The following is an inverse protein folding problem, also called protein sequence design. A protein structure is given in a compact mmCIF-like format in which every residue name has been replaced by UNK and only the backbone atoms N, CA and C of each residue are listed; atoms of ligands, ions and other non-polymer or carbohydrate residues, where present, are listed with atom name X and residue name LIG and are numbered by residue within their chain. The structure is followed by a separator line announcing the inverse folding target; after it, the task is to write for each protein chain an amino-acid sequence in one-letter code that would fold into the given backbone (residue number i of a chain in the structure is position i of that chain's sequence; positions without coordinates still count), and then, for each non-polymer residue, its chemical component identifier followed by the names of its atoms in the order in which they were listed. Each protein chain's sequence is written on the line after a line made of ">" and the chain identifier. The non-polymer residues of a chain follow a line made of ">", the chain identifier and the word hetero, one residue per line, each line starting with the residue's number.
data_IF_852480874970
#
_entry.id   IF_852480874970
#
_cell.length_a   1.000
_cell.length_b   1.000
_cell.length_c   1.000
_cell.angle_alpha   90.00
_cell.angle_beta   90.00
_cell.angle_gamma   90.00
#
_symmetry.space_group_name_H-M   'P 1'
#
loop_
_entity.id
_entity.type
_entity.pdbx_description
1 polymer ?
#
# COMPACT_ATOMS: atom_id res chain seq x y z
N UNK A 1 -18.63 -16.10 13.54
CA UNK A 1 -17.63 -15.40 14.58
C UNK A 1 -19.07 -15.07 15.40
N UNK A 2 -20.00 -14.30 15.24
CA UNK A 2 -21.21 -13.47 15.54
C UNK A 2 -22.28 -15.28 15.79
N UNK A 3 -22.47 -15.93 15.29
CA UNK A 3 -23.06 -17.21 15.74
C UNK A 3 -22.28 -18.03 17.13
N UNK A 4 -21.20 -18.31 16.71
CA UNK A 4 -20.40 -18.76 17.84
C UNK A 4 -20.47 -17.84 19.19
N UNK A 5 -20.30 -16.70 19.23
CA UNK A 5 -20.52 -15.74 20.40
C UNK A 5 -22.31 -15.66 21.01
N UNK A 6 -22.94 -15.68 20.08
CA UNK A 6 -24.34 -16.10 20.06
C UNK A 6 -24.86 -17.45 21.11
N UNK A 7 -24.33 -18.02 20.47
CA UNK A 7 -24.11 -20.08 20.86
C UNK A 7 -23.29 -19.44 22.51
N UNK A 8 -22.53 -19.35 22.46
CA UNK A 8 -21.38 -19.05 24.14
C UNK A 8 -22.54 -18.23 24.89
N UNK A 9 -22.83 -16.93 24.40
CA UNK A 9 -24.38 -16.30 25.40
C UNK A 9 -25.12 -17.25 25.64
N UNK A 10 -25.84 -18.11 24.79
CA UNK A 10 -26.97 -18.56 25.11
C UNK A 10 -26.17 -19.80 25.54
N UNK A 11 -24.99 -20.29 25.84
CA UNK A 11 -24.88 -21.17 26.80
C UNK A 11 -24.66 -21.20 28.10
N UNK A 12 -25.33 -19.83 28.92
CA UNK A 12 -24.84 -19.22 30.04
C UNK A 12 -23.75 -19.14 31.07
N UNK A 13 -22.72 -20.15 30.03
CA UNK A 13 -21.55 -20.42 31.00
C UNK A 13 -20.86 -18.74 30.80
N UNK A 14 -20.39 -18.67 31.84
CA UNK A 14 -19.05 -17.44 32.50
C UNK A 14 -17.97 -17.76 32.43
N UNK A 15 -17.05 -17.83 31.59
CA UNK A 15 -15.76 -18.09 31.40
C UNK A 15 -14.79 -16.95 31.29
N UNK A 16 -14.17 -15.93 32.04
CA UNK A 16 -13.28 -15.04 32.36
C UNK A 16 -12.64 -15.10 30.78
N UNK A 17 -11.80 -16.35 30.87
CA UNK A 17 -10.68 -16.65 29.60
C UNK A 17 -11.31 -16.90 28.03
N UNK A 18 -12.42 -17.33 28.05
CA UNK A 18 -13.14 -17.38 26.66
C UNK A 18 -13.73 -15.96 26.24
N UNK A 19 -14.30 -15.64 27.22
CA UNK A 19 -14.81 -13.59 27.29
C UNK A 19 -13.24 -12.56 26.95
N UNK A 20 -12.21 -12.84 27.51
CA UNK A 20 -11.36 -11.95 27.68
C UNK A 20 -10.61 -12.38 25.74
N UNK A 21 -10.57 -13.98 25.33
CA UNK A 21 -10.65 -13.73 24.42
C UNK A 21 -11.13 -13.67 22.69
N UNK A 22 -12.83 -13.65 23.03
CA UNK A 22 -13.60 -13.58 22.45
C UNK A 22 -13.32 -11.56 22.14
N UNK A 23 -13.04 -10.93 23.10
CA UNK A 23 -12.80 -9.70 23.20
C UNK A 23 -11.26 -9.24 22.26
N UNK A 24 -10.17 -9.97 22.69
CA UNK A 24 -8.65 -9.82 22.14
C UNK A 24 -9.40 -10.33 20.29
N UNK A 25 -9.50 -11.23 20.31
CA UNK A 25 -10.37 -11.20 19.00
C UNK A 25 -10.62 -10.42 18.12
N UNK A 26 -11.82 -9.37 18.90
CA UNK A 26 -12.63 -8.89 18.16
C UNK A 26 -12.13 -7.35 18.13
N UNK A 27 -10.79 -7.06 19.01
CA UNK A 27 -10.01 -5.98 19.06
C UNK A 27 -8.59 -6.08 17.93
N UNK A 28 -8.63 -7.06 18.05
CA UNK A 28 -7.09 -7.27 17.16
C UNK A 28 -7.31 -8.33 15.92
N UNK A 29 -8.16 -8.88 15.36
CA UNK A 29 -8.29 -9.85 14.16
C UNK A 29 -7.39 -8.81 13.23
N UNK A 30 -8.00 -7.85 12.41
CA UNK A 30 -7.39 -6.73 11.57
C UNK A 30 -6.29 -7.47 11.32
N UNK A 31 -5.38 -6.77 13.16
CA UNK A 31 -4.28 -6.14 12.82
C UNK A 31 -3.24 -7.54 13.04
N UNK A 32 -4.09 -8.25 13.42
CA UNK A 32 -3.39 -10.21 13.38
C UNK A 32 -3.53 -10.53 12.21
N UNK A 33 -4.53 -10.46 11.36
CA UNK A 33 -4.47 -10.43 9.99
C UNK A 33 -3.59 -9.58 8.62
N UNK A 34 -3.44 -8.39 9.12
CA UNK A 34 -2.30 -7.68 8.52
C UNK A 34 -0.80 -8.01 8.79
N UNK A 35 -0.49 -8.34 10.30
CA UNK A 35 0.40 -8.76 10.81
C UNK A 35 1.20 -10.23 9.99
N UNK A 36 -0.08 -10.97 9.75
CA UNK A 36 0.02 -12.29 9.15
C UNK A 36 0.70 -12.02 7.88
N UNK A 37 0.28 -11.13 6.98
CA UNK A 37 0.53 -10.66 5.42
C UNK A 37 2.03 -10.07 5.51
N UNK A 38 2.41 -8.91 6.39
CA UNK A 38 3.56 -9.12 6.50
C UNK A 38 4.68 -9.85 7.07
N UNK A 39 4.11 -10.58 7.79
CA UNK A 39 4.98 -11.95 7.98
C UNK A 39 4.98 -12.99 7.31
N UNK A 40 4.45 -13.46 5.99
CA UNK A 40 4.65 -14.28 5.03
C UNK A 40 5.08 -13.45 4.04
N UNK A 41 5.35 -12.39 3.90
CA UNK A 41 6.55 -11.36 2.79
C UNK A 41 7.79 -11.38 3.25
N UNK A 42 7.85 -11.56 3.92
CA UNK A 42 9.08 -11.08 4.86
C UNK A 42 10.55 -11.96 4.36
N UNK A 43 10.20 -13.13 3.94
CA UNK A 43 11.67 -13.87 3.52
C UNK A 43 11.37 -13.27 1.49
N UNK A 44 10.33 -12.68 0.86
CA UNK A 44 10.36 -12.11 -0.59
C UNK A 44 11.33 -10.84 -0.26
N UNK A 45 10.60 -9.72 0.87
CA UNK A 45 11.06 -8.48 1.17
C UNK A 45 12.77 -8.97 1.30
N UNK A 46 12.73 -9.99 2.03
CA UNK A 46 14.59 -10.25 2.22
C UNK A 46 15.07 -9.94 1.22
N UNK A 47 14.98 -11.05 0.36
CA UNK A 47 15.29 -11.78 -0.70
C UNK A 47 15.47 -10.22 -2.15
N UNK A 48 14.20 -9.81 -2.30
CA UNK A 48 14.00 -8.41 -3.35
C UNK A 48 15.29 -7.66 -2.52
N UNK A 49 15.29 -7.41 -1.65
CA UNK A 49 16.70 -6.51 -1.03
C UNK A 49 17.71 -6.51 -1.01
N UNK A 50 17.69 -8.39 -1.29
CA UNK A 50 19.43 -8.33 -1.67
C UNK A 50 19.01 -8.78 -3.35
N UNK A 51 18.51 -8.25 -4.40
CA UNK A 51 18.32 -8.22 -5.45
C UNK A 51 18.16 -9.59 -6.07
N UNK A 52 17.62 -10.54 -4.91
CA UNK A 52 17.01 -11.94 -6.18
C UNK A 52 15.77 -11.62 -6.03
N UNK A 53 15.29 -10.83 -7.77
CA UNK A 53 14.01 -11.25 -8.21
C UNK A 53 13.30 -12.30 -8.38
N UNK A 54 14.36 -13.71 -8.70
CA UNK A 54 13.78 -15.10 -9.27
C UNK A 54 13.16 -15.56 -8.05
N UNK A 55 13.14 -14.97 -6.48
CA UNK A 55 12.38 -15.00 -5.62
C UNK A 55 10.59 -15.32 -5.79
N UNK A 56 10.65 -14.93 -6.47
CA UNK A 56 9.09 -14.15 -7.24
C UNK A 56 8.68 -15.35 -8.51
N UNK A 57 9.67 -16.33 -9.21
CA UNK A 57 9.17 -16.96 -9.67
C UNK A 57 8.46 -18.55 -8.67
N UNK A 58 8.39 -18.42 -7.51
CA UNK A 58 7.59 -19.40 -6.55
C UNK A 58 6.50 -18.66 -6.69
N UNK A 59 5.28 -19.33 -6.82
CA UNK A 59 3.93 -19.30 -7.08
C UNK A 59 2.93 -18.34 -5.51
N UNK A 60 3.86 -19.22 -4.51
CA UNK A 60 2.95 -18.99 -3.05
C UNK A 60 3.94 -17.71 -2.87
N UNK A 61 5.30 -17.51 -2.54
CA UNK A 61 6.56 -16.20 -2.60
C UNK A 61 5.64 -14.93 -3.19
N UNK A 62 5.29 -15.27 -4.80
CA UNK A 62 4.35 -14.80 -5.39
C UNK A 62 2.88 -13.69 -4.82
N UNK A 63 2.25 -14.98 -4.27
CA UNK A 63 0.96 -14.41 -4.24
C UNK A 63 0.97 -13.46 -2.96
N UNK A 64 1.58 -14.00 -1.81
CA UNK A 64 2.22 -13.28 -0.63
C UNK A 64 2.52 -12.57 -0.63
N UNK A 65 3.61 -11.86 -1.44
CA UNK A 65 4.06 -10.48 -1.75
C UNK A 65 3.05 -9.77 -2.43
N UNK A 66 2.40 -10.39 -2.97
CA UNK A 66 1.30 -9.39 -4.04
C UNK A 66 0.20 -8.97 -3.35
N UNK A 67 0.16 -10.19 -2.30
CA UNK A 67 -0.84 -9.35 -1.20
C UNK A 67 -0.87 -8.66 0.20
N UNK A 68 0.38 -8.51 0.64
CA UNK A 68 1.45 -8.07 1.28
C UNK A 68 1.30 -6.28 0.62
N UNK A 69 1.43 -6.64 -0.83
CA UNK A 69 1.67 -5.48 -1.39
C UNK A 69 0.31 -4.25 -2.20
N UNK A 70 -1.02 -4.95 -2.16
CA UNK A 70 -2.37 -4.51 -1.95
C UNK A 70 -2.61 -4.17 -0.92
N UNK A 71 -2.10 -4.54 0.64
CA UNK A 71 -2.64 -4.04 2.06
C UNK A 71 -1.55 -2.88 1.79
N UNK A 72 0.12 -2.91 1.58
CA UNK A 72 0.79 -1.68 1.84
C UNK A 72 -0.33 -0.23 0.79
N UNK A 73 -1.08 -0.54 -0.05
CA UNK A 73 -1.30 0.38 -0.76
C UNK A 73 -3.14 0.97 -0.29
N UNK A 74 -3.94 -0.36 -0.34
CA UNK A 74 -5.44 -0.05 0.61
C UNK A 74 -5.28 0.42 2.38
N UNK A 75 -4.29 0.18 2.98
CA UNK A 75 -4.39 1.01 4.49
C UNK A 75 -4.16 2.55 4.58
N UNK A 76 -3.87 3.09 3.45
CA UNK A 76 -3.29 4.19 3.63
C UNK A 76 -4.67 5.41 3.83
N UNK A 77 -4.19 6.50 4.32
CA UNK A 77 -5.49 7.57 4.80
C UNK A 77 -5.48 8.20 3.54
N UNK A 78 -4.98 8.42 2.63
CA UNK A 78 -4.99 8.95 1.12
C UNK A 78 -6.02 8.25 0.30
N UNK A 79 -5.52 7.16 0.39
CA UNK A 79 -6.37 5.51 -0.60
C UNK A 79 -8.00 5.55 0.09
N UNK A 80 -8.18 5.69 1.54
CA UNK A 80 -9.34 6.07 2.50
C UNK A 80 -9.86 7.15 2.27
N UNK A 81 -9.58 8.56 2.03
CA UNK A 81 -9.94 9.67 1.86
C UNK A 81 -10.49 9.64 0.49
N UNK A 82 -9.89 9.44 -0.55
CA UNK A 82 -10.03 9.47 -1.88
C UNK A 82 -11.27 8.59 -1.84
N UNK A 83 -11.11 7.20 -1.71
CA UNK A 83 -12.61 6.18 -1.95
C UNK A 83 -13.72 6.82 -1.26
N UNK A 84 -13.81 7.92 -0.23
CA UNK A 84 -14.96 8.19 0.66
C UNK A 84 -14.80 8.94 -0.26
N UNK A 85 -13.79 10.28 -0.76
CA UNK A 85 -14.48 11.54 -1.38
C UNK A 85 -15.19 11.40 -2.99
N UNK A 86 -14.85 9.87 -3.41
CA UNK A 86 -15.24 9.50 -4.69
C UNK A 86 -17.24 9.17 -4.59
N UNK A 87 -17.30 8.83 -2.99
CA UNK A 87 -18.91 8.20 -3.04
C UNK A 87 -20.12 9.20 -3.42
N UNK A 88 -20.80 9.19 -4.44
CA UNK A 88 -21.92 10.53 -4.46
C UNK A 88 -22.47 10.43 -3.34
N UNK A 89 -23.30 11.71 -3.28
CA UNK A 89 -23.96 12.21 -2.04
C UNK A 89 -25.13 13.29 -2.01
N UNK A 90 -25.75 12.98 -3.13
CA UNK A 90 -26.52 13.87 -4.19
C UNK A 90 -28.23 13.62 -3.08
N UNK A 91 -28.28 12.56 -2.51
CA UNK A 91 -29.76 11.86 -1.94
C UNK A 91 -28.96 10.98 -0.44
N UNK A 92 -30.28 11.22 0.20
CA UNK A 92 -30.38 10.66 1.44
C UNK A 92 -30.02 8.77 1.78
N UNK A 93 -29.59 8.18 0.64
CA UNK A 93 -29.51 6.79 0.39
C UNK A 93 -28.18 6.77 0.19
N UNK A 94 -27.22 7.91 -0.76
CA UNK A 94 -26.39 7.72 -1.11
C UNK A 94 -25.53 8.47 0.05
N UNK A 95 -26.49 9.21 1.13
CA UNK A 95 -25.84 10.06 2.26
C UNK A 95 -25.25 8.50 2.97
N UNK A 96 -26.22 7.89 3.49
CA UNK A 96 -26.51 6.45 4.45
C UNK A 96 -25.17 5.74 4.17
N UNK A 97 -25.34 5.56 2.64
CA UNK A 97 -24.18 4.27 2.31
C UNK A 97 -22.60 4.81 2.29
N UNK A 98 -22.35 6.27 1.89
CA UNK A 98 -21.22 6.86 2.16
C UNK A 98 -20.63 7.12 3.66
N UNK A 99 -21.61 7.06 4.86
CA UNK A 99 -21.32 7.37 5.99
C UNK A 99 -21.04 5.79 6.58
N UNK A 100 -21.62 4.84 6.20
CA UNK A 100 -21.64 3.14 6.67
C UNK A 100 -20.54 2.73 5.96
N UNK A 101 -20.12 3.11 4.39
CA UNK A 101 -18.66 3.05 4.08
C UNK A 101 -17.77 3.60 4.99
N UNK A 102 -17.71 4.76 5.41
CA UNK A 102 -16.68 5.50 6.44
C UNK A 102 -16.64 4.67 7.66
N UNK A 103 -17.97 4.23 8.45
CA UNK A 103 -17.55 3.32 9.40
C UNK A 103 -17.56 1.82 9.52
N UNK A 104 -17.35 1.20 8.20
CA UNK A 104 -17.06 -0.24 7.48
C UNK A 104 -15.64 -0.14 7.07
N UNK A 105 -15.15 1.19 7.24
CA UNK A 105 -13.64 1.61 6.45
C UNK A 105 -12.28 0.68 6.59
N UNK A 106 -12.60 0.29 8.12
CA UNK A 106 -11.22 -0.99 8.33
C UNK A 106 -11.44 -2.03 7.52
N UNK A 107 -12.91 -2.37 7.33
CA UNK A 107 -12.85 -3.88 6.94
C UNK A 107 -12.85 -4.00 5.30
N UNK A 108 -13.39 -2.37 4.33
CA UNK A 108 -13.37 -2.16 2.94
C UNK A 108 -12.07 -1.74 2.61
N UNK A 109 -10.85 -1.68 3.60
CA UNK A 109 -9.64 -1.36 3.17
C UNK A 109 -8.59 -2.96 3.19
N UNK A 110 -9.22 -3.62 3.89
CA UNK A 110 -8.92 -5.05 3.73
C UNK A 110 -9.26 -5.74 2.64
N UNK A 111 -10.52 -5.87 2.21
CA UNK A 111 -11.32 -6.23 1.09
C UNK A 111 -10.58 -5.42 -0.37
N UNK A 112 -9.98 -4.28 -0.34
CA UNK A 112 -9.29 -3.48 -1.35
C UNK A 112 -8.20 -4.22 -1.33
N UNK A 113 -7.33 -4.59 -0.37
CA UNK A 113 -5.88 -4.91 -0.26
C UNK A 113 -5.56 -6.49 -1.02
N UNK A 114 -6.70 -7.27 -0.73
CA UNK A 114 -6.84 -8.66 -1.08
C UNK A 114 -7.16 -8.65 -2.38
N UNK A 115 -8.42 -7.81 -2.77
CA UNK A 115 -8.70 -7.20 -4.03
C UNK A 115 -7.48 -6.83 -5.02
N UNK A 116 -6.59 -6.25 -4.96
CA UNK A 116 -5.71 -5.33 -5.47
C UNK A 116 -4.47 -6.36 -5.56
N UNK A 117 -4.14 -7.10 -4.73
CA UNK A 117 -2.94 -8.58 -4.60
C UNK A 117 -3.78 -9.22 -5.31
N UNK A 118 -5.01 -9.79 -5.43
CA UNK A 118 -5.50 -10.41 -6.53
C UNK A 118 -5.43 -10.08 -7.98
N UNK A 119 -5.61 -8.70 -8.47
CA UNK A 119 -5.59 -8.40 -9.46
C UNK A 119 -4.35 -8.20 -10.19
N UNK A 120 -3.43 -7.66 -9.15
CA UNK A 120 -1.85 -7.65 -9.87
C UNK A 120 -1.21 -9.46 -9.86
N UNK A 121 -1.65 -10.21 -9.07
CA UNK A 121 -1.23 -11.64 -9.60
C UNK A 121 -1.77 -12.33 -10.43
N UNK A 122 -3.32 -12.07 -10.85
CA UNK A 122 -3.75 -12.53 -12.23
C UNK A 122 -3.21 -11.61 -12.99
N UNK A 123 -2.71 -10.48 -13.19
CA UNK A 123 -1.95 -9.85 -14.26
C UNK A 123 -0.76 -10.05 -14.21
N UNK A 124 0.63 -10.62 -13.21
CA UNK A 124 1.62 -10.75 -13.36
C UNK A 124 2.66 -11.25 -14.73
N UNK A 125 1.93 -11.82 -15.81
CA UNK A 125 2.54 -12.33 -16.99
C UNK A 125 2.49 -10.96 -18.10
N UNK A 126 1.28 -10.21 -17.81
CA UNK A 126 1.35 -9.15 -18.50
C UNK A 126 2.16 -8.03 -18.17
N UNK A 127 2.31 -7.44 -17.17
CA UNK A 127 2.78 -6.84 -16.11
C UNK A 127 4.24 -6.68 -15.83
N UNK A 128 5.33 -5.97 -16.18
CA UNK A 128 6.52 -6.13 -16.15
C UNK A 128 7.32 -5.87 -14.64
N UNK A 129 7.70 -6.69 -13.65
CA UNK A 129 7.99 -6.93 -12.83
C UNK A 129 9.72 -6.74 -12.91
N UNK A 130 10.01 -5.77 -11.52
CA UNK A 130 11.22 -5.09 -11.87
C UNK A 130 12.07 -4.56 -10.59
N UNK A 131 13.71 -4.89 -10.56
CA UNK A 131 13.99 -4.06 -9.43
C UNK A 131 14.60 -3.03 -9.98
N UNK A 132 14.53 -1.73 -8.95
CA UNK A 132 15.60 -0.32 -9.45
C UNK A 132 16.87 -0.62 -8.36
N UNK A 133 17.86 -0.34 -9.48
CA UNK A 133 19.30 -0.65 -8.51
C UNK A 133 19.81 0.72 -8.63
N UNK A 134 20.08 1.31 -7.51
CA UNK A 134 20.62 2.91 -7.47
C UNK A 134 22.23 2.48 -6.62
N UNK A 135 23.15 2.88 -7.74
CA UNK A 135 24.06 3.04 -6.91
C UNK A 135 25.01 4.41 -6.84
N UNK A 136 23.99 4.83 -7.00
CA UNK A 136 24.36 7.31 -7.24
C UNK A 136 24.46 7.64 -5.05
N UNK A 137 24.85 8.55 -5.16
CA UNK A 137 25.38 9.15 -4.30
C UNK A 137 23.57 10.13 -3.40
N UNK A 138 22.49 9.67 -4.34
CA UNK A 138 21.21 10.01 -3.59
C UNK A 138 20.37 8.87 -3.33
N UNK A 139 20.06 8.50 -2.56
CA UNK A 139 19.48 7.38 -1.96
C UNK A 139 17.77 7.24 -2.18
N UNK A 140 17.25 6.35 -2.64
CA UNK A 140 15.81 6.19 -2.46
C UNK A 140 15.16 6.71 -0.91
N UNK A 141 13.90 6.98 -0.69
CA UNK A 141 13.39 7.10 0.52
C UNK A 141 11.75 6.75 0.35
N UNK A 142 11.22 6.43 1.64
CA UNK A 142 9.62 5.65 1.68
C UNK A 142 9.18 6.82 2.63
N UNK A 143 7.91 6.43 2.81
CA UNK A 143 6.91 7.74 3.51
C UNK A 143 6.22 6.62 4.21
N UNK A 144 5.10 7.55 4.84
CA UNK A 144 3.69 6.99 5.23
C UNK A 144 2.84 6.46 4.56
N UNK A 145 3.18 6.50 3.17
CA UNK A 145 2.84 5.81 2.01
C UNK A 145 3.83 4.93 1.13
N UNK A 146 4.17 3.57 1.61
CA UNK A 146 5.10 3.42 1.05
C UNK A 146 5.13 2.80 -0.53
N UNK A 147 3.77 2.76 -1.10
CA UNK A 147 3.46 2.18 -2.44
C UNK A 147 3.45 2.99 -3.36
N UNK A 148 3.70 3.39 -4.52
CA UNK A 148 2.95 4.87 -4.67
C UNK A 148 3.12 4.56 -6.37
N UNK A 149 1.79 4.88 -7.39
CA UNK A 149 2.18 5.30 -8.48
C UNK A 149 3.37 6.07 -8.99
N UNK A 150 4.28 5.93 -9.58
CA UNK A 150 4.98 6.94 -10.43
C UNK A 150 5.10 7.01 -11.79
N UNK A 151 3.64 6.94 -12.31
CA UNK A 151 3.53 6.97 -14.06
C UNK A 151 3.25 8.15 -14.01
N UNK A 152 3.52 8.79 -15.38
CA UNK A 152 3.90 9.89 -15.53
C UNK A 152 1.97 10.56 -15.67
N UNK A 153 1.38 9.87 -15.83
CA UNK A 153 -0.43 10.09 -16.11
C UNK A 153 -1.06 10.31 -14.63
N UNK A 154 -0.21 10.45 -13.71
CA UNK A 154 -0.76 10.26 -12.10
C UNK A 154 -0.75 12.05 -11.68
N UNK A 155 -1.73 12.34 -11.64
CA UNK A 155 -2.74 13.75 -11.34
C UNK A 155 -1.76 13.91 -9.86
N UNK A 156 -0.94 15.01 -9.64
CA UNK A 156 -0.42 15.40 -8.82
C UNK A 156 -1.07 16.41 -7.40
N UNK A 157 -2.38 16.75 -7.98
CA UNK A 157 -3.03 18.04 -7.84
C UNK A 157 -4.72 17.32 -8.05
N UNK A 158 -5.28 16.66 -8.69
CA UNK A 158 -6.53 16.08 -8.59
C UNK A 158 -6.61 14.22 -8.24
N UNK A 159 -7.96 14.09 -7.69
CA UNK A 159 -8.07 12.77 -6.85
C UNK A 159 -9.03 11.85 -8.63
N UNK A 160 -8.55 11.73 -9.48
CA UNK A 160 -8.34 10.75 -10.85
C UNK A 160 -7.79 9.75 -10.96
N UNK A 161 -8.87 8.84 -11.52
CA UNK A 161 -8.54 7.27 -11.55
C UNK A 161 -7.24 7.56 -12.66
N UNK A 162 -5.87 7.20 -12.86
CA UNK A 162 -4.57 6.92 -13.70
C UNK A 162 -5.25 6.09 -14.69
N UNK A 163 -4.85 6.14 -16.03
CA UNK A 163 -5.03 5.58 -17.06
C UNK A 163 -3.93 4.27 -16.56
N UNK A 164 -2.83 4.46 -16.17
CA UNK A 164 -1.55 3.46 -16.09
C UNK A 164 -1.15 3.27 -14.62
N UNK A 165 -0.34 1.81 -14.69
CA UNK A 165 0.05 1.98 -13.24
C UNK A 165 1.35 1.62 -13.67
N UNK A 166 2.68 2.39 -12.69
CA UNK A 166 4.08 1.94 -12.11
C UNK A 166 3.79 2.10 -11.17
N UNK A 167 3.92 1.35 -10.29
CA UNK A 167 3.56 0.69 -8.62
C UNK A 167 5.01 0.59 -8.33
N UNK A 168 5.03 1.94 -7.75
CA UNK A 168 7.16 1.70 -6.84
C UNK A 168 6.92 1.57 -5.35
N UNK A 169 8.03 0.94 -5.47
CA UNK A 169 8.41 0.21 -3.89
C UNK A 169 9.38 -0.06 -3.15
N UNK A 170 10.17 1.68 -2.56
CA UNK A 170 11.69 1.49 -2.10
C UNK A 170 11.52 0.25 -1.36
N UNK A 171 12.32 -0.86 -1.43
CA UNK A 171 12.75 -1.60 -0.20
C UNK A 171 14.00 -1.49 0.90
N UNK A 172 14.90 -0.21 0.07
CA UNK A 172 16.13 -0.01 0.79
C UNK A 172 16.64 0.86 0.53
N UNK A 173 17.46 1.85 0.57
CA UNK A 173 18.29 3.52 -0.26
C UNK A 173 18.59 2.84 -1.74
N UNK A 174 19.20 1.19 -1.26
CA UNK A 174 19.62 0.72 -2.90
C UNK A 174 18.91 0.51 -3.68
N UNK A 175 17.43 -0.52 -3.29
CA UNK A 175 16.96 -1.20 -3.87
C UNK A 175 15.38 -0.55 -3.77
N UNK A 176 14.67 -0.91 -5.36
CA UNK A 176 13.36 -0.66 -5.31
C UNK A 176 12.46 -1.47 -6.26
N UNK A 177 11.30 -2.20 -5.67
CA UNK A 177 10.62 -3.07 -6.57
C UNK A 177 9.52 -1.94 -7.60
N UNK A 178 9.37 -2.44 -8.35
CA UNK A 178 8.58 -2.05 -9.73
C UNK A 178 7.49 -3.06 -10.45
N UNK A 179 6.06 -2.60 -10.40
CA UNK A 179 5.45 -3.46 -11.16
C UNK A 179 5.08 -2.46 -12.55
N UNK A 180 5.20 -2.38 -13.36
CA UNK A 180 4.80 -1.54 -14.16
C UNK A 180 3.72 -2.13 -15.41
N UNK A 181 2.74 -1.36 -15.43
CA UNK A 181 2.03 -1.37 -17.30
C UNK A 181 2.93 -0.87 -18.39
N UNK A 182 4.02 0.36 -18.03
CA UNK A 182 4.15 0.86 -19.14
C UNK A 182 5.58 0.33 -19.78
N UNK A 183 6.51 0.45 -20.37
CA UNK A 183 7.31 0.47 -20.76
C UNK A 183 8.86 1.15 -20.71
N UNK A 184 8.40 1.84 -19.24
CA UNK A 184 9.54 2.98 -18.63
C UNK A 184 10.44 1.72 -17.96
N UNK A 185 10.69 1.10 -16.81
CA UNK A 185 11.47 -0.36 -17.26
C UNK A 185 11.29 -2.06 -17.97
N UNK A 186 12.41 -2.46 -18.22
CA UNK A 186 12.30 -3.99 -18.37
C UNK A 186 12.16 -4.65 -17.55
N UNK A 187 11.99 -5.83 -17.73
CA UNK A 187 11.42 -6.90 -16.65
C UNK A 187 12.89 -7.42 -16.21
N UNK A 188 12.85 -7.55 -14.93
CA UNK A 188 14.59 -7.67 -14.56
C UNK A 188 15.19 -6.38 -13.62
N UNK A 189 16.43 -6.81 -13.54
CA UNK A 189 17.61 -5.28 -13.00
C UNK A 189 17.31 -4.76 -13.96
N UNK A 190 17.06 -3.05 -13.59
CA UNK A 190 17.25 -1.97 -13.98
C UNK A 190 18.24 -0.74 -13.32
N UNK A 191 19.54 -0.43 -13.58
CA UNK A 191 20.07 0.33 -12.87
C UNK A 191 19.92 1.97 -13.01
N UNK A 192 19.58 2.97 -12.52
CA UNK A 192 19.14 4.02 -12.67
C UNK A 192 20.02 5.09 -12.15
N UNK A 193 19.66 6.06 -12.91
CA UNK A 193 20.53 7.41 -12.68
C UNK A 193 20.52 8.60 -11.30
N UNK A 194 20.84 9.15 -11.19
CA UNK A 194 20.20 10.11 -10.12
C UNK A 194 19.34 10.84 -10.41
N UNK A 195 19.22 11.62 -11.59
CA UNK A 195 17.86 12.13 -12.24
C UNK A 195 16.57 10.94 -12.12
N UNK A 196 16.58 10.10 -12.08
CA UNK A 196 15.45 8.96 -12.28
C UNK A 196 15.35 8.76 -10.61
N UNK A 197 15.61 8.77 -9.50
CA UNK A 197 16.13 8.16 -7.95
C UNK A 197 15.82 10.11 -7.71
N UNK A 198 15.87 10.98 -8.37
CA UNK A 198 15.44 12.26 -7.72
C UNK A 198 13.72 12.30 -8.39
N UNK A 199 13.48 11.97 -9.43
CA UNK A 199 12.13 12.14 -9.65
C UNK A 199 11.29 11.04 -9.12
N UNK A 200 11.76 9.64 -8.56
CA UNK A 200 11.07 8.69 -7.64
C UNK A 200 10.85 9.65 -6.30
N UNK A 201 12.05 9.77 -5.56
CA UNK A 201 11.65 10.24 -4.79
C UNK A 201 10.44 11.60 -4.55
N UNK A 202 10.78 12.65 -5.70
CA UNK A 202 9.58 13.46 -5.63
C UNK A 202 8.58 13.05 -5.71
N UNK A 203 7.92 12.30 -6.84
CA UNK A 203 6.70 11.48 -7.05
C UNK A 203 6.09 10.73 -5.20
N UNK A 204 7.36 9.95 -5.05
CA UNK A 204 7.21 9.42 -3.34
C UNK A 204 6.83 10.60 -2.60
N UNK A 205 7.13 11.68 -2.54
CA UNK A 205 7.29 12.30 -1.17
C UNK A 205 6.12 13.16 -1.59
N UNK A 206 6.03 13.72 -2.72
CA UNK A 206 4.17 14.01 -3.34
C UNK A 206 3.46 13.48 -2.66
N UNK A 207 3.25 12.21 -2.45
CA UNK A 207 2.33 11.58 -2.03
C UNK A 207 2.28 11.02 -0.92
N UNK A 208 3.28 11.31 0.03
CA UNK A 208 3.13 10.73 1.25
C UNK A 208 2.26 12.38 2.17
N UNK A 209 1.40 11.83 2.88
CA UNK A 209 0.88 12.49 4.38
C UNK A 209 1.55 13.73 4.97
N UNK A 210 2.30 12.33 6.08
CA UNK A 210 2.79 13.21 7.51
C UNK A 210 4.13 13.18 6.75
N UNK A 211 5.04 11.85 6.45
CA UNK A 211 6.47 11.71 6.95
C UNK A 211 6.74 10.89 5.78
N UNK A 212 7.95 11.90 5.77
CA UNK A 212 9.65 10.95 4.65
C UNK A 212 10.38 10.16 5.59
N UNK A 213 10.59 8.87 5.16
CA UNK A 213 11.53 8.41 5.87
C UNK A 213 12.98 8.13 5.16
N UNK A 214 14.28 8.35 5.16
CA UNK A 214 15.34 8.08 4.64
C UNK A 214 16.87 7.66 5.85
N UNK A 215 17.56 7.13 4.90
CA UNK A 215 18.81 6.81 5.75
C UNK A 215 19.48 7.91 6.60
N UNK A 216 19.62 9.03 5.95
CA UNK A 216 20.19 10.16 6.42
C UNK A 216 19.28 11.74 6.29
N UNK A 217 19.48 12.34 7.36
CA UNK A 217 18.76 14.10 6.99
C UNK A 217 18.94 14.88 5.82
N UNK A 218 20.22 14.41 4.94
CA UNK A 218 20.44 14.99 3.84
C UNK A 218 19.56 14.38 2.99
N UNK A 219 19.66 13.33 2.51
CA UNK A 219 18.30 12.72 2.09
C UNK A 219 17.14 12.99 2.03
N UNK A 220 16.84 13.23 3.06
CA UNK A 220 15.14 13.67 3.14
C UNK A 220 14.84 15.54 2.59
N UNK A 221 15.88 15.72 3.26
CA UNK A 221 16.01 17.56 3.21
C UNK A 221 15.15 18.27 2.00
N UNK A 222 15.72 17.82 0.73
CA UNK A 222 15.24 18.18 -0.53
C UNK A 222 13.87 17.79 -1.03
N UNK A 223 13.48 17.31 -0.43
CA UNK A 223 11.65 16.57 -0.36
C UNK A 223 10.59 17.23 0.63
N UNK A 224 11.65 17.35 1.66
CA UNK A 224 10.03 17.96 2.63
C UNK A 224 8.74 19.13 2.42
N UNK A 225 9.53 19.64 1.22
CA UNK A 225 8.56 20.78 0.57
C UNK A 225 7.37 20.01 -0.16
N UNK A 226 7.56 18.47 0.01
CA UNK A 226 6.41 18.10 -1.35
C UNK A 226 5.24 17.47 -0.37
N UNK A 227 5.41 16.70 1.22
CA UNK A 227 4.68 16.16 2.22
C UNK A 227 3.20 17.19 1.91
N UNK A 228 2.60 16.28 1.80
CA UNK A 228 0.77 17.10 2.01
C UNK A 228 0.36 17.56 1.09
N UNK A 229 1.63 17.94 -0.01
CA UNK A 229 0.89 18.92 -1.30
C UNK A 229 -0.01 18.68 -1.91
N UNK A 230 -0.08 17.22 -2.09
CA UNK A 230 -1.69 16.78 -2.56
C UNK A 230 -2.82 16.99 -2.03
N UNK A 231 -2.97 16.97 -0.60
CA UNK A 231 -3.91 16.58 0.25
C UNK A 231 -4.55 18.02 0.69
N UNK A 232 -3.42 19.37 0.42
CA UNK A 232 -3.62 20.18 0.97
C UNK A 232 -4.45 21.39 -0.19
N UNK A 233 -4.30 20.94 -1.75
CA UNK A 233 -4.71 21.19 -2.84
C UNK A 233 -6.16 20.55 -3.04
N UNK A 234 -6.34 19.65 -2.38
CA UNK A 234 -7.87 18.62 -2.79
C UNK A 234 -8.98 19.37 -2.03
N UNK A 235 -8.03 19.74 -0.38
CA UNK A 235 -9.21 20.95 -0.14
C UNK A 235 -9.21 22.10 -0.48
N UNK A 236 -8.60 22.33 -1.18
CA UNK A 236 -8.73 24.02 -1.58
C UNK A 236 -9.54 24.59 -2.81
N UNK A 237 -9.75 22.97 -3.15
CA UNK A 237 -10.95 22.62 -4.73
C UNK A 237 -12.10 21.82 -4.35
#
# INVERSE_FOLDING_TARGET
>A
MQEAEALYRKSGIQNQDAELHLHALKCNLLENLHASHEKMALPVLAALADEQLDVLQDKQHMIEFLAFFGHQISRTKPFRDAALQAQPRSNAIEIEVADTMAHAWWFLSYMFGMSIGLSLYTDRHNARHALLINETEVPFITSDHPVVNVHSCVSTTQFVAPEYADFYYPLSPRVAYIICDSERFTQGKNEVDETTVAELNVKLASQAMVHIIGNTEAAIRPFQKYIGRRYRRANDS
#
